data_IF_265974988784
#
_entry.id   IF_265974988784
#
_cell.length_a   1.000
_cell.length_b   1.000
_cell.length_c   1.000
_cell.angle_alpha   90.00
_cell.angle_beta   90.00
_cell.angle_gamma   90.00
#
_symmetry.space_group_name_H-M   'P 1'
#
loop_
_entity.id
_entity.type
_entity.pdbx_description
1 polymer ?
#
# COMPACT_ATOMS: atom_id res chain seq x y z
N UNK A 1 -7.71 39.01 67.89
CA UNK A 1 -6.26 38.65 67.60
C UNK A 1 -5.97 37.19 67.02
N UNK A 2 -6.30 37.12 65.81
CA UNK A 2 -6.11 35.62 65.28
C UNK A 2 -5.78 35.56 63.61
N UNK A 3 -4.17 35.55 63.97
CA UNK A 3 -3.54 35.26 62.55
C UNK A 3 -3.99 34.28 62.13
N UNK A 4 -4.29 34.27 60.32
CA UNK A 4 -4.57 33.40 59.42
C UNK A 4 -3.26 32.84 58.52
N UNK A 5 -2.84 31.75 58.84
CA UNK A 5 -1.64 31.24 57.95
C UNK A 5 -1.90 30.65 57.10
N UNK A 6 -1.76 31.41 55.79
CA UNK A 6 -1.85 30.99 54.55
C UNK A 6 -0.54 30.23 53.98
N UNK A 7 -1.17 28.92 54.00
CA UNK A 7 -0.43 27.56 53.43
C UNK A 7 -0.59 27.46 51.85
N UNK A 8 0.39 28.35 50.99
CA UNK A 8 0.80 28.18 49.46
C UNK A 8 1.48 26.44 49.26
N UNK A 9 0.41 26.23 48.60
CA UNK A 9 0.72 24.52 48.13
C UNK A 9 1.63 24.98 46.28
N UNK A 10 2.54 24.91 46.49
CA UNK A 10 3.12 24.70 44.98
C UNK A 10 2.98 23.54 44.50
N UNK A 11 2.34 23.39 43.76
CA UNK A 11 1.75 21.88 43.00
C UNK A 11 2.86 22.06 41.97
N UNK A 12 4.09 21.28 41.97
CA UNK A 12 5.28 21.39 40.66
C UNK A 12 4.34 20.08 40.07
N UNK A 13 3.97 20.29 38.59
CA UNK A 13 3.79 19.28 37.73
C UNK A 13 4.74 18.86 37.08
N UNK A 14 5.37 17.91 37.48
CA UNK A 14 6.39 17.18 36.30
C UNK A 14 5.75 16.44 34.87
N UNK A 15 6.28 17.80 33.79
CA UNK A 15 5.65 16.85 32.84
C UNK A 15 6.93 16.04 32.22
N UNK A 16 6.96 14.73 32.64
CA UNK A 16 7.48 13.47 32.04
C UNK A 16 6.87 12.97 30.47
N UNK A 17 7.85 13.99 29.53
CA UNK A 17 7.74 13.62 28.19
C UNK A 17 8.07 12.43 27.83
N UNK A 18 7.20 11.41 27.92
CA UNK A 18 7.53 10.27 27.52
C UNK A 18 8.32 10.39 25.79
N UNK A 19 9.28 10.33 25.28
CA UNK A 19 9.77 9.99 24.33
C UNK A 19 9.18 8.20 24.43
N UNK A 20 8.46 8.26 24.18
CA UNK A 20 7.89 7.08 22.84
C UNK A 20 8.80 6.76 21.59
N UNK A 21 10.03 5.87 21.59
CA UNK A 21 10.66 5.75 20.61
C UNK A 21 9.95 5.31 19.49
N UNK A 22 9.81 5.81 18.41
CA UNK A 22 8.86 5.28 16.85
C UNK A 22 9.39 4.29 16.69
N UNK A 23 8.77 2.83 17.26
CA UNK A 23 9.54 1.74 16.83
C UNK A 23 9.59 1.47 14.87
N UNK A 24 10.61 1.97 14.79
CA UNK A 24 10.61 1.73 13.24
C UNK A 24 10.99 0.19 13.08
N UNK A 25 10.20 0.14 12.52
CA UNK A 25 10.24 -1.63 12.37
C UNK A 25 11.33 -2.22 10.87
N UNK A 26 12.19 -2.35 12.23
CA UNK A 26 14.15 -3.22 10.83
C UNK A 26 13.34 -4.36 9.98
N UNK A 27 13.77 -3.73 8.81
CA UNK A 27 13.68 -4.02 7.36
C UNK A 27 14.42 -5.70 7.25
N UNK A 28 14.11 -6.77 7.33
CA UNK A 28 15.40 -8.04 7.09
C UNK A 28 15.76 -7.97 6.22
N UNK A 29 15.98 -7.27 4.98
CA UNK A 29 16.74 -6.99 3.71
C UNK A 29 17.57 -6.28 3.80
N UNK A 30 17.41 -4.52 4.30
CA UNK A 30 18.17 -3.83 5.34
C UNK A 30 19.37 -4.59 6.44
N UNK A 31 18.78 -5.21 7.15
CA UNK A 31 19.51 -5.99 8.27
C UNK A 31 20.69 -6.72 7.30
N UNK A 32 20.14 -7.69 6.70
CA UNK A 32 21.22 -8.68 5.99
C UNK A 32 21.67 -7.67 5.38
N UNK A 33 21.35 -6.86 4.62
CA UNK A 33 22.66 -5.16 3.25
C UNK A 33 23.78 -5.11 4.79
N UNK A 34 23.29 -4.35 5.83
CA UNK A 34 24.06 -3.96 6.78
C UNK A 34 25.16 -4.87 6.75
N UNK A 35 24.87 -6.04 7.51
CA UNK A 35 25.64 -7.24 7.94
C UNK A 35 26.16 -8.02 7.01
N UNK A 36 26.27 -7.79 5.41
CA UNK A 36 27.29 -8.49 4.06
C UNK A 36 28.13 -7.33 4.40
N UNK A 37 27.28 -5.61 4.47
CA UNK A 37 28.45 -4.93 3.89
C UNK A 37 29.72 -4.36 4.56
N UNK A 38 29.04 -4.69 6.88
CA UNK A 38 30.33 -4.36 7.42
C UNK A 38 31.00 -6.22 7.47
N UNK A 39 30.81 -7.21 6.86
CA UNK A 39 31.65 -8.90 6.50
C UNK A 39 32.95 -8.01 5.57
N UNK A 40 32.09 -7.33 4.37
CA UNK A 40 32.72 -7.15 3.40
C UNK A 40 33.58 -5.95 3.78
N UNK A 41 34.04 -5.55 4.93
CA UNK A 41 34.77 -4.01 5.29
C UNK A 41 34.24 -2.61 5.13
N UNK A 42 32.69 -2.68 4.62
CA UNK A 42 32.22 -1.13 4.57
C UNK A 42 31.48 -1.16 5.68
N UNK A 43 31.48 -0.15 6.49
CA UNK A 43 30.84 0.59 7.44
C UNK A 43 29.51 1.10 7.10
N UNK A 44 28.84 -0.24 7.03
CA UNK A 44 27.50 0.34 7.14
C UNK A 44 26.62 0.88 8.22
N UNK A 45 27.44 0.84 9.33
CA UNK A 45 26.69 1.48 10.83
C UNK A 45 26.08 0.33 11.37
N UNK A 46 25.33 -0.16 13.01
CA UNK A 46 25.05 -0.85 12.92
C UNK A 46 24.24 -2.02 12.19
N UNK A 47 23.92 -3.06 12.65
CA UNK A 47 23.11 -4.15 11.65
C UNK A 47 21.82 -4.14 12.43
N UNK A 48 21.30 -2.77 12.22
CA UNK A 48 19.76 -2.71 12.98
C UNK A 48 18.44 -2.57 12.24
N UNK A 49 18.76 -2.96 10.72
CA UNK A 49 17.55 -3.28 9.83
C UNK A 49 16.88 -1.74 9.77
N UNK A 50 17.53 -0.77 9.94
CA UNK A 50 17.32 0.62 9.71
C UNK A 50 17.66 1.14 8.35
N UNK A 51 16.96 1.60 7.25
CA UNK A 51 17.90 2.18 6.06
C UNK A 51 18.63 3.80 6.70
N UNK A 52 19.70 4.06 6.90
CA UNK A 52 20.07 5.18 7.14
C UNK A 52 21.03 5.74 5.87
N UNK A 53 21.50 6.98 6.39
CA UNK A 53 22.83 7.53 5.41
C UNK A 53 24.28 6.75 5.59
N UNK A 54 24.40 6.14 6.43
CA UNK A 54 25.71 5.44 6.89
C UNK A 54 25.49 4.36 6.01
N UNK A 55 24.33 3.54 6.08
CA UNK A 55 24.37 2.07 5.64
C UNK A 55 24.26 2.22 3.83
N UNK A 56 23.87 3.28 3.54
CA UNK A 56 23.49 4.09 2.03
C UNK A 56 25.25 4.24 1.61
N UNK A 57 25.90 4.79 2.18
CA UNK A 57 27.04 4.94 2.07
C UNK A 57 27.55 3.89 1.56
N UNK A 58 27.98 3.13 2.40
CA UNK A 58 28.54 2.07 2.31
C UNK A 58 28.31 0.85 1.43
N UNK A 59 26.48 0.98 1.38
CA UNK A 59 26.15 0.13 -0.58
C UNK A 59 27.05 1.52 -1.78
N UNK A 60 26.79 2.30 -1.37
CA UNK A 60 27.23 3.25 -2.47
C UNK A 60 29.16 2.87 -3.14
N UNK A 61 29.83 3.31 -1.50
CA UNK A 61 31.20 2.65 -2.05
C UNK A 61 31.55 0.97 -2.37
N UNK A 62 30.59 0.02 -2.22
CA UNK A 62 30.52 -1.57 -2.50
C UNK A 62 30.56 -1.28 -3.98
N UNK A 63 29.24 -0.70 -4.57
CA UNK A 63 28.73 -0.69 -5.72
C UNK A 63 29.85 0.13 -6.63
N UNK A 64 30.60 0.76 -6.19
CA UNK A 64 31.84 1.73 -6.64
C UNK A 64 33.13 1.13 -7.20
N UNK A 65 33.44 -0.11 -6.24
CA UNK A 65 34.68 -0.89 -6.04
C UNK A 65 33.84 -2.11 -7.43
N UNK A 66 32.84 -2.54 -7.74
CA UNK A 66 32.31 -3.28 -9.14
C UNK A 66 31.53 -2.19 -10.07
N UNK A 67 32.68 -1.18 -10.25
CA UNK A 67 32.17 0.14 -11.58
C UNK A 67 30.80 0.45 -11.52
N UNK A 68 29.52 0.27 -10.60
CA UNK A 68 28.35 0.18 -10.20
C UNK A 68 28.03 1.90 -9.99
N UNK A 69 26.58 1.99 -9.95
CA UNK A 69 26.05 3.53 -9.26
C UNK A 69 25.02 2.74 -8.79
N UNK A 70 24.86 3.27 -7.06
CA UNK A 70 23.37 3.10 -6.59
C UNK A 70 22.39 3.85 -7.48
N UNK A 71 21.48 3.16 -7.54
CA UNK A 71 20.59 3.63 -8.69
C UNK A 71 18.74 4.47 -7.63
N UNK A 72 19.36 4.20 -6.36
CA UNK A 72 18.47 5.04 -5.52
C UNK A 72 17.18 3.64 -4.96
N UNK A 73 17.48 2.48 -4.95
CA UNK A 73 16.75 1.56 -4.53
C UNK A 73 17.41 0.34 -4.11
N UNK A 74 17.29 0.07 -3.06
CA UNK A 74 17.47 -1.37 -2.43
C UNK A 74 16.66 -2.51 -3.10
N UNK A 75 16.96 -3.24 -3.67
CA UNK A 75 16.35 -4.19 -4.49
C UNK A 75 17.43 -5.32 -5.01
N UNK A 76 16.81 -6.68 -5.31
CA UNK A 76 17.40 -7.61 -6.10
C UNK A 76 18.91 -7.60 -6.48
N UNK A 77 18.47 -6.13 -7.18
CA UNK A 77 19.96 -6.33 -8.17
C UNK A 77 21.10 -5.86 -7.03
N UNK A 78 21.18 -4.99 -6.12
CA UNK A 78 22.00 -5.20 -5.13
C UNK A 78 21.93 -6.24 -4.07
N UNK A 79 20.66 -6.74 -3.86
CA UNK A 79 20.83 -8.36 -2.79
C UNK A 79 21.52 -9.30 -3.80
N UNK A 80 21.47 -9.10 -4.97
CA UNK A 80 22.50 -10.09 -6.22
C UNK A 80 23.94 -9.72 -5.99
N UNK A 81 24.09 -8.61 -6.07
CA UNK A 81 25.35 -7.80 -6.33
C UNK A 81 26.52 -8.19 -4.63
N UNK A 82 25.62 -8.08 -3.51
CA UNK A 82 25.82 -8.95 -1.98
C UNK A 82 26.30 -10.27 -1.70
N UNK A 83 25.52 -11.30 -2.99
CA UNK A 83 25.27 -11.95 -2.74
C UNK A 83 24.18 -13.11 -1.33
N UNK A 84 23.40 -11.90 -1.11
CA UNK A 84 22.16 -12.02 -0.08
C UNK A 84 21.03 -13.11 -0.99
N UNK A 85 20.41 -13.81 -0.33
CA UNK A 85 18.89 -14.28 -0.87
C UNK A 85 18.24 -13.29 0.11
N UNK A 86 17.40 -13.09 -1.15
CA UNK A 86 16.08 -12.43 -0.34
C UNK A 86 15.08 -13.70 -0.13
N UNK A 87 14.48 -14.26 1.09
CA UNK A 87 13.59 -15.50 1.16
C UNK A 87 12.18 -14.83 1.06
N UNK A 88 11.43 -15.28 0.09
CA UNK A 88 10.32 -15.07 -0.86
C UNK A 88 9.16 -16.12 0.32
N UNK A 89 8.22 -15.19 0.37
CA UNK A 89 7.24 -16.22 0.90
C UNK A 89 6.44 -16.97 0.07
N UNK A 90 6.89 -18.17 -0.12
CA UNK A 90 6.04 -19.32 -0.78
C UNK A 90 4.73 -19.58 0.50
N UNK A 91 3.78 -19.56 -0.30
CA UNK A 91 2.43 -20.19 0.34
C UNK A 91 2.36 -20.99 0.25
N UNK A 92 2.85 -21.95 1.56
CA UNK A 92 2.24 -23.22 1.95
C UNK A 92 0.67 -23.94 1.55
N UNK A 93 0.67 -25.16 1.27
CA UNK A 93 -0.77 -25.46 1.08
C UNK A 93 -1.25 -25.26 2.08
N UNK A 94 -1.70 -24.84 2.09
CA UNK A 94 -3.11 -24.26 3.28
C UNK A 94 -4.61 -25.55 3.36
N UNK A 95 -4.63 -26.79 4.47
CA UNK A 95 -5.43 -27.39 4.32
C UNK A 95 -6.54 -26.71 4.50
N UNK A 96 -7.95 -26.27 3.97
CA UNK A 96 -9.15 -25.43 3.92
C UNK A 96 -9.58 -26.26 5.07
N UNK A 97 -8.89 -25.98 6.54
CA UNK A 97 -9.69 -26.89 8.00
C UNK A 97 -10.77 -26.01 8.87
N UNK A 98 -11.50 -26.42 8.19
CA UNK A 98 -13.00 -25.63 9.09
C UNK A 98 -13.19 -24.20 8.94
N UNK A 99 -12.82 -23.40 8.63
CA UNK A 99 -12.48 -22.15 8.28
C UNK A 99 -11.53 -21.40 9.29
N UNK A 100 -10.67 -21.89 9.44
CA UNK A 100 -10.00 -21.08 10.30
C UNK A 100 -8.36 -20.63 9.40
N UNK A 101 -8.18 -19.11 9.62
CA UNK A 101 -7.74 -18.41 9.12
C UNK A 101 -5.92 -19.07 9.05
N UNK A 102 -5.11 -18.83 8.45
CA UNK A 102 -3.72 -19.06 8.05
C UNK A 102 -2.71 -18.52 9.83
N UNK A 103 -1.82 -18.95 10.78
CA UNK A 103 -1.36 -18.66 11.78
C UNK A 103 -0.48 -17.60 11.80
N UNK A 104 -0.09 -16.95 10.56
CA UNK A 104 0.17 -15.91 10.07
C UNK A 104 -0.85 -14.89 9.57
N UNK A 105 -1.52 -14.31 9.35
CA UNK A 105 -2.94 -13.90 9.29
C UNK A 105 -2.81 -12.85 10.36
N UNK A 106 -2.59 -11.49 9.90
CA UNK A 106 -2.47 -10.41 10.82
C UNK A 106 -1.27 -10.18 11.53
N UNK A 107 -0.36 -11.20 11.49
CA UNK A 107 1.00 -10.60 12.18
C UNK A 107 2.33 -10.40 10.55
N UNK A 108 2.93 -9.95 11.29
CA UNK A 108 3.89 -9.07 10.32
C UNK A 108 4.64 -10.85 10.05
N UNK A 109 5.09 -11.00 9.11
CA UNK A 109 5.96 -12.30 8.33
C UNK A 109 7.17 -11.56 7.55
N UNK A 110 8.62 -12.28 7.76
CA UNK A 110 9.72 -12.08 7.57
C UNK A 110 10.12 -13.10 5.89
N UNK A 111 9.36 -11.96 5.09
CA UNK A 111 9.46 -13.13 3.81
C UNK A 111 8.98 -12.40 2.78
N UNK A 112 9.50 -11.53 1.67
CA UNK A 112 9.20 -10.72 0.79
C UNK A 112 7.94 -11.40 -0.13
N UNK A 113 7.47 -10.46 -0.94
CA UNK A 113 5.90 -11.50 -1.75
C UNK A 113 7.00 -11.77 -2.59
N UNK A 114 5.85 -12.97 -3.24
CA UNK A 114 6.14 -13.11 -4.89
C UNK A 114 5.39 -12.61 -5.62
N UNK A 115 6.30 -12.48 -6.22
CA UNK A 115 5.56 -11.63 -8.01
C UNK A 115 5.85 -12.21 -9.27
N UNK A 116 4.88 -12.65 -9.95
CA UNK A 116 4.49 -13.51 -11.31
C UNK A 116 4.55 -12.49 -12.46
N UNK A 117 5.11 -12.43 -13.26
CA UNK A 117 4.40 -11.65 -14.41
C UNK A 117 4.74 -12.38 -15.65
N UNK A 118 3.97 -11.92 -16.33
CA UNK A 118 3.73 -12.76 -18.02
C UNK A 118 5.20 -12.33 -19.03
N UNK A 119 5.52 -13.65 -19.14
CA UNK A 119 6.45 -13.92 -20.04
C UNK A 119 6.70 -12.54 -21.23
N UNK A 120 5.95 -11.71 -21.52
CA UNK A 120 6.39 -10.59 -22.34
C UNK A 120 6.24 -9.39 -21.51
N UNK A 121 6.81 -9.14 -20.58
CA UNK A 121 7.14 -7.93 -19.51
C UNK A 121 8.53 -8.16 -19.09
N UNK A 122 9.21 -6.98 -19.14
CA UNK A 122 10.68 -6.93 -18.79
C UNK A 122 11.00 -7.32 -17.59
N UNK A 123 12.55 -8.02 -17.16
CA UNK A 123 12.78 -8.01 -16.24
C UNK A 123 13.04 -7.29 -15.19
N UNK A 124 12.76 -5.81 -15.74
CA UNK A 124 13.29 -5.05 -14.96
C UNK A 124 11.31 -4.27 -14.81
N UNK A 125 10.65 -4.66 -15.15
CA UNK A 125 9.46 -4.36 -14.61
C UNK A 125 9.18 -5.30 -13.20
N UNK A 126 9.75 -6.50 -13.19
CA UNK A 126 9.42 -7.61 -12.40
C UNK A 126 10.09 -7.36 -11.24
N UNK A 127 11.30 -6.47 -11.18
CA UNK A 127 12.27 -5.84 -10.08
C UNK A 127 11.91 -5.09 -9.42
N UNK A 128 11.82 -4.53 -10.28
CA UNK A 128 10.51 -2.62 -9.79
C UNK A 128 9.18 -3.14 -8.68
N UNK A 129 8.56 -3.73 -9.38
CA UNK A 129 7.22 -4.50 -8.09
C UNK A 129 7.51 -4.83 -7.10
N UNK A 130 8.52 -5.83 -7.37
CA UNK A 130 9.57 -6.44 -5.99
C UNK A 130 10.20 -5.49 -5.03
N UNK A 131 10.43 -4.49 -5.69
CA UNK A 131 10.84 -2.96 -4.54
C UNK A 131 10.18 -2.36 -4.13
N UNK A 132 9.00 -2.29 -5.05
CA UNK A 132 8.42 -1.29 -4.51
C UNK A 132 7.03 -1.82 -3.16
N UNK A 133 7.18 -3.18 -3.46
CA UNK A 133 6.10 -3.83 -2.35
C UNK A 133 6.81 -4.16 -1.20
N UNK A 134 8.61 -4.06 -1.66
CA UNK A 134 9.46 -4.40 -0.35
C UNK A 134 9.59 -2.91 0.73
N UNK A 135 9.39 -1.79 0.02
CA UNK A 135 9.72 -0.67 0.06
C UNK A 135 8.44 -0.32 1.05
N UNK A 136 7.21 -0.55 0.72
CA UNK A 136 5.71 -0.45 1.41
C UNK A 136 5.73 -1.32 2.40
N UNK A 137 6.03 -2.47 2.67
CA UNK A 137 5.98 -3.53 3.58
C UNK A 137 6.82 -2.85 4.87
N UNK A 138 7.93 -2.52 4.27
CA UNK A 138 9.21 -1.87 5.24
C UNK A 138 8.60 -0.35 5.84
N UNK A 139 7.53 0.39 5.42
CA UNK A 139 6.94 0.88 5.79
C UNK A 139 5.67 1.00 6.39
N UNK A 140 4.67 -0.25 6.48
CA UNK A 140 3.68 -0.23 6.76
C UNK A 140 3.75 -1.43 7.83
N UNK A 141 4.14 -2.58 8.00
CA UNK A 141 4.41 -3.81 8.16
C UNK A 141 4.17 -4.83 6.85
N UNK A 142 4.91 -5.57 7.23
CA UNK A 142 5.12 -6.70 6.29
C UNK A 142 4.10 -7.66 6.85
N UNK A 143 2.71 -7.26 6.03
CA UNK A 143 1.46 -8.44 6.01
C UNK A 143 1.33 -9.13 4.87
N UNK A 144 2.20 -10.75 5.18
CA UNK A 144 1.78 -12.03 3.85
C UNK A 144 1.35 -13.45 4.06
N UNK A 145 1.85 -14.01 4.05
CA UNK A 145 2.36 -13.80 2.35
C UNK A 145 1.16 -13.11 1.13
N UNK A 146 2.27 -12.55 0.51
CA UNK A 146 1.64 -11.77 -1.09
C UNK A 146 2.05 -12.63 -2.55
N UNK A 147 1.27 -13.04 -2.91
CA UNK A 147 1.29 -13.02 -4.32
C UNK A 147 0.88 -12.15 -5.37
N UNK A 148 1.40 -11.33 -6.16
CA UNK A 148 1.16 -10.27 -6.71
C UNK A 148 0.97 -10.59 -8.73
N UNK A 149 0.26 -11.14 -8.95
CA UNK A 149 -0.12 -11.61 -10.40
C UNK A 149 0.11 -10.21 -11.88
N UNK A 150 0.98 -9.90 -12.61
CA UNK A 150 1.28 -9.08 -13.58
C UNK A 150 0.93 -9.47 -14.73
N UNK A 151 -0.62 -9.28 -15.67
CA UNK A 151 -0.54 -9.79 -16.64
C UNK A 151 -0.06 -8.60 -17.90
N UNK A 152 0.50 -9.17 -19.02
CA UNK A 152 1.43 -7.99 -19.74
C UNK A 152 0.17 -8.14 -21.17
N UNK A 153 0.64 -7.46 -22.12
CA UNK A 153 -0.16 -7.31 -23.86
C UNK A 153 -0.37 -8.62 -24.54
N UNK A 154 0.82 -9.61 -24.69
CA UNK A 154 0.40 -10.27 -24.96
C UNK A 154 -0.49 -12.29 -24.71
N UNK A 155 -1.30 -12.45 -25.80
CA UNK A 155 -2.14 -13.01 -25.23
C UNK A 155 -1.73 -14.84 -24.72
N UNK A 156 -1.16 -15.16 -25.28
CA UNK A 156 -0.15 -16.50 -25.20
C UNK A 156 0.47 -16.25 -23.73
N UNK A 157 1.06 -15.10 -23.69
CA UNK A 157 2.33 -14.66 -22.57
C UNK A 157 1.10 -14.80 -21.16
N UNK A 158 -0.17 -13.91 -21.81
CA UNK A 158 -0.74 -14.02 -20.14
C UNK A 158 -1.55 -15.48 -19.84
N UNK A 159 -2.00 -16.10 -21.36
CA UNK A 159 -2.40 -17.72 -20.68
C UNK A 159 -1.66 -18.75 -20.31
N UNK A 160 -0.76 -18.70 -20.77
CA UNK A 160 0.68 -19.38 -19.62
C UNK A 160 0.48 -19.11 -18.47
N UNK A 161 0.57 -17.74 -17.63
CA UNK A 161 0.84 -16.97 -16.39
C UNK A 161 -0.65 -17.31 -16.04
N UNK A 162 -2.17 -17.43 -16.52
CA UNK A 162 -3.06 -18.27 -16.00
C UNK A 162 -2.63 -19.61 -15.77
N UNK A 163 -2.37 -20.58 -16.57
CA UNK A 163 -2.09 -21.94 -16.22
C UNK A 163 -1.07 -22.02 -14.98
N UNK A 164 -0.03 -21.08 -14.99
CA UNK A 164 1.03 -21.20 -13.30
C UNK A 164 0.02 -20.48 -12.41
N UNK A 165 -0.68 -19.77 -12.41
CA UNK A 165 -1.70 -19.36 -11.30
C UNK A 165 -2.12 -20.50 -10.73
N UNK A 166 -3.04 -21.53 -11.72
CA UNK A 166 -4.27 -22.46 -11.65
C UNK A 166 -3.45 -23.52 -11.34
N UNK A 167 -2.20 -23.90 -11.51
CA UNK A 167 -1.60 -24.85 -11.24
C UNK A 167 -1.03 -24.54 -9.42
N UNK A 168 -0.64 -23.46 -8.86
CA UNK A 168 -0.34 -23.06 -8.00
C UNK A 168 -1.57 -23.41 -7.02
N UNK A 169 -2.59 -22.60 -7.16
CA UNK A 169 -4.04 -22.79 -6.68
C UNK A 169 -4.77 -24.17 -6.82
N UNK A 170 -4.50 -25.22 -7.29
CA UNK A 170 -4.34 -26.69 -7.59
C UNK A 170 -3.25 -27.03 -6.35
N UNK A 171 -2.27 -27.08 -6.19
CA UNK A 171 -1.56 -27.85 -5.32
C UNK A 171 -1.94 -27.19 -3.63
N UNK A 172 -2.54 -25.78 -3.90
CA UNK A 172 -2.65 -25.62 -2.25
C UNK A 172 -4.29 -26.12 -2.10
N UNK A 173 -5.08 -27.22 -3.02
CA UNK A 173 -6.18 -27.70 -2.89
C UNK A 173 -7.35 -26.49 -2.23
N UNK A 174 -7.02 -25.83 -3.26
CA UNK A 174 -7.90 -24.51 -3.29
C UNK A 174 -9.16 -24.27 -3.95
N UNK A 175 -8.72 -25.01 -5.66
CA UNK A 175 -9.38 -24.54 -6.51
C UNK A 175 -9.07 -25.49 -7.75
N UNK A 176 -10.23 -26.78 -8.05
CA UNK A 176 -9.27 -28.03 -8.89
C UNK A 176 -9.10 -26.94 -10.58
N UNK A 177 -7.82 -27.51 -11.26
CA UNK A 177 -7.13 -27.13 -12.76
C UNK A 177 -7.99 -26.68 -13.71
N UNK A 178 -8.94 -27.59 -13.46
CA UNK A 178 -9.72 -27.45 -14.56
C UNK A 178 -11.22 -26.23 -14.38
N UNK A 179 -11.62 -26.25 -13.09
CA UNK A 179 -12.45 -25.45 -12.65
C UNK A 179 -11.56 -23.90 -12.69
N UNK A 180 -10.43 -23.62 -12.45
CA UNK A 180 -9.61 -22.29 -12.13
C UNK A 180 -9.27 -21.59 -13.49
N UNK A 181 -8.67 -22.77 -14.41
CA UNK A 181 -8.31 -22.72 -15.89
C UNK A 181 -9.96 -21.63 -16.84
N UNK A 182 -10.84 -22.67 -16.79
CA UNK A 182 -12.54 -21.91 -16.91
C UNK A 182 -12.76 -20.90 -16.59
N UNK A 183 -12.69 -20.69 -15.46
CA UNK A 183 -12.80 -18.96 -14.37
C UNK A 183 -11.72 -18.15 -14.89
N UNK A 184 -10.32 -18.38 -15.31
CA UNK A 184 -9.60 -17.19 -15.00
C UNK A 184 -9.37 -17.02 -16.87
N UNK A 185 -9.75 -18.01 -17.97
CA UNK A 185 -9.70 -17.65 -19.22
C UNK A 185 -10.59 -16.84 -19.90
N UNK A 186 -11.53 -16.46 -18.91
CA UNK A 186 -12.59 -15.65 -19.52
C UNK A 186 -12.54 -14.21 -19.14
N UNK A 187 -12.78 -12.89 -20.12
CA UNK A 187 -12.93 -11.81 -19.77
C UNK A 187 -13.91 -10.98 -18.93
N UNK A 188 -13.91 -9.98 -19.16
CA UNK A 188 -15.52 -9.24 -18.74
C UNK A 188 -15.80 -9.22 -16.83
N UNK A 189 -14.52 -9.62 -15.85
CA UNK A 189 -15.13 -10.24 -14.69
C UNK A 189 -13.74 -9.23 -14.14
N UNK A 190 -13.24 -8.40 -13.35
CA UNK A 190 -11.87 -7.43 -12.49
C UNK A 190 -11.51 -8.77 -11.96
N UNK A 191 -11.96 -9.63 -11.26
CA UNK A 191 -11.69 -10.34 -10.28
C UNK A 191 -10.75 -12.07 -11.17
N UNK A 192 -10.77 -11.90 -12.50
CA UNK A 192 -10.43 -12.75 -13.06
C UNK A 192 -9.01 -12.30 -13.97
N UNK A 193 -8.01 -13.15 -14.61
CA UNK A 193 -7.01 -13.01 -14.92
C UNK A 193 -6.43 -12.55 -16.25
N UNK A 194 -7.34 -12.87 -17.17
CA UNK A 194 -7.46 -12.67 -18.53
C UNK A 194 -8.66 -11.11 -18.80
N UNK A 195 -9.16 -11.01 -17.41
CA UNK A 195 -9.49 -9.31 -17.63
C UNK A 195 -8.49 -8.13 -17.54
N UNK A 196 -7.73 -8.24 -16.91
CA UNK A 196 -6.30 -7.46 -16.73
C UNK A 196 -5.95 -7.67 -17.62
N UNK A 197 -5.11 -8.51 -18.40
CA UNK A 197 -4.70 -8.68 -20.06
C UNK A 197 -6.18 -8.05 -20.90
N UNK A 198 -7.15 -7.98 -20.88
CA UNK A 198 -7.79 -7.55 -21.54
C UNK A 198 -8.33 -5.89 -21.45
N UNK A 199 -8.30 -5.29 -20.05
CA UNK A 199 -7.46 -4.39 -19.90
C UNK A 199 -6.29 -3.59 -20.28
N UNK A 200 -5.32 -4.10 -20.16
CA UNK A 200 -3.78 -3.93 -20.75
C UNK A 200 -3.67 -3.47 -22.37
N UNK A 201 -4.54 -4.68 -23.12
CA UNK A 201 -4.54 -4.52 -24.28
C UNK A 201 -5.60 -3.49 -24.68
N UNK A 202 -6.76 -3.36 -24.49
CA UNK A 202 -7.27 -2.12 -24.34
C UNK A 202 -6.63 -0.59 -24.45
N UNK A 203 -6.14 -0.97 -23.15
CA UNK A 203 -5.67 0.31 -22.95
C UNK A 203 -4.24 0.62 -24.43
N UNK A 204 -3.58 0.05 -24.81
CA UNK A 204 -2.67 -0.23 -25.53
C UNK A 204 -3.51 0.57 -26.92
N UNK A 205 -4.83 -0.02 -27.02
CA UNK A 205 -5.18 0.33 -28.82
C UNK A 205 -6.11 1.38 -28.23
N UNK A 206 -6.38 1.44 -27.26
CA UNK A 206 -7.34 3.07 -27.18
C UNK A 206 -6.68 4.34 -26.63
N UNK A 207 -5.27 3.72 -26.50
CA UNK A 207 -4.55 5.08 -25.95
C UNK A 207 -5.01 6.21 -24.57
N UNK A 208 -6.45 5.43 -24.05
CA UNK A 208 -6.74 5.16 -22.76
C UNK A 208 -5.83 4.90 -21.50
N UNK A 209 -5.56 5.36 -20.42
CA UNK A 209 -3.98 4.87 -20.23
C UNK A 209 -3.67 4.94 -18.39
N UNK A 210 -4.25 3.62 -17.88
CA UNK A 210 -3.68 3.47 -16.48
C UNK A 210 -3.44 1.96 -16.46
N UNK A 211 -2.34 1.79 -15.30
CA UNK A 211 -2.71 0.39 -14.80
C UNK A 211 -4.02 -0.02 -13.80
N UNK A 212 -4.81 -1.00 -14.03
CA UNK A 212 -5.63 -1.21 -13.19
C UNK A 212 -5.22 -2.41 -12.43
N UNK A 213 -5.33 -2.39 -11.03
CA UNK A 213 -4.70 -4.02 -10.52
C UNK A 213 -5.97 -3.69 -9.36
N UNK A 214 -6.10 -4.50 -8.22
CA UNK A 214 -7.04 -5.04 -7.13
C UNK A 214 -6.56 -6.68 -6.37
N UNK A 215 -6.84 -6.38 -5.08
CA UNK A 215 -6.82 -7.27 -4.68
C UNK A 215 -7.80 -9.02 -4.31
N UNK A 216 -7.61 -9.43 -5.06
CA UNK A 216 -8.65 -10.89 -5.54
C UNK A 216 -8.35 -12.08 -4.42
N UNK A 217 -8.56 -11.17 -3.01
CA UNK A 217 -8.81 -12.23 -2.22
C UNK A 217 -7.58 -13.09 -1.41
N UNK A 218 -8.02 -14.64 -1.28
CA UNK A 218 -6.56 -15.18 -1.41
C UNK A 218 -7.05 -15.72 0.29
N UNK A 219 -7.54 -14.90 1.75
CA UNK A 219 -8.14 -15.15 3.06
C UNK A 219 -8.54 -16.59 3.35
N UNK A 220 -8.82 -17.54 2.50
CA UNK A 220 -8.91 -19.14 2.64
C UNK A 220 -7.90 -19.89 2.70
N UNK A 221 -6.95 -19.29 1.57
CA UNK A 221 -5.74 -19.97 1.33
C UNK A 221 -4.33 -19.10 2.09
N UNK A 222 -4.70 -17.89 2.83
CA UNK A 222 -3.94 -17.30 4.05
C UNK A 222 -2.72 -16.91 3.47
N UNK A 223 -3.08 -15.67 2.30
CA UNK A 223 -2.40 -15.34 1.40
C UNK A 223 -2.86 -14.42 0.83
N UNK A 224 -2.52 -13.32 0.90
CA UNK A 224 -2.67 -11.43 -0.14
C UNK A 224 -2.53 -12.12 -1.02
N UNK A 225 -3.94 -12.09 -2.11
CA UNK A 225 -3.74 -12.32 -3.96
C UNK A 225 -4.20 -11.01 -4.66
N UNK A 226 -3.16 -10.45 -5.05
CA UNK A 226 -3.48 -9.44 -6.44
C UNK A 226 -3.20 -9.80 -7.87
N UNK A 227 -4.01 -9.31 -8.61
CA UNK A 227 -3.81 -9.15 -9.90
C UNK A 227 -3.96 -7.26 -10.59
N UNK A 228 -3.40 -7.28 -11.61
CA UNK A 228 -2.80 -6.31 -11.99
C UNK A 228 -2.86 -6.54 -13.62
N UNK A 229 -3.04 -5.26 -14.34
CA UNK A 229 -3.20 -5.11 -15.97
C UNK A 229 -1.59 -4.88 -16.16
N UNK A 230 -1.40 -4.71 -17.67
CA UNK A 230 -0.18 -3.99 -17.78
C UNK A 230 0.07 -2.84 -17.09
N UNK A 231 1.68 -2.69 -16.38
CA UNK A 231 2.17 -1.39 -16.15
C UNK A 231 2.53 -1.18 -16.87
N UNK A 232 1.83 -0.04 -17.77
CA UNK A 232 2.25 0.62 -18.72
C UNK A 232 3.27 1.49 -18.77
N UNK A 233 3.42 2.58 -17.24
CA UNK A 233 4.22 3.24 -17.42
C UNK A 233 6.02 2.55 -16.93
N UNK A 234 6.03 1.24 -16.16
CA UNK A 234 7.50 0.84 -15.98
C UNK A 234 7.80 0.02 -17.48
N UNK A 235 6.56 -0.18 -18.50
CA UNK A 235 7.02 -0.85 -19.86
C UNK A 235 7.00 0.30 -20.33
N UNK A 236 7.26 1.63 -19.97
CA UNK A 236 7.31 3.02 -20.89
C UNK A 236 6.23 2.75 -21.98
N UNK A 237 5.19 2.57 -22.05
CA UNK A 237 3.85 2.45 -23.02
C UNK A 237 3.35 3.98 -22.96
N UNK A 238 2.96 4.66 -23.83
CA UNK A 238 1.75 5.61 -23.92
C UNK A 238 2.28 6.67 -23.10
N UNK A 239 3.18 7.17 -22.88
CA UNK A 239 3.65 8.11 -22.06
C UNK A 239 3.69 7.88 -20.59
N UNK A 240 3.19 7.05 -19.90
CA UNK A 240 2.95 7.04 -18.86
C UNK A 240 4.21 6.92 -17.86
N UNK A 241 4.07 7.58 -16.44
CA UNK A 241 5.05 7.75 -15.37
C UNK A 241 5.04 5.82 -14.72
N UNK A 242 6.42 5.38 -14.89
CA UNK A 242 6.51 4.34 -13.67
C UNK A 242 6.14 4.32 -12.56
N UNK A 243 5.97 6.07 -12.11
CA UNK A 243 5.96 6.19 -10.55
C UNK A 243 4.32 6.13 -10.17
N UNK A 244 3.45 6.68 -11.47
CA UNK A 244 2.28 6.00 -11.26
C UNK A 244 1.92 4.61 -10.83
N UNK A 245 2.58 3.70 -11.91
CA UNK A 245 2.29 2.51 -11.31
C UNK A 245 3.03 1.83 -10.22
N UNK A 246 4.01 2.35 -9.33
CA UNK A 246 4.56 1.57 -8.05
C UNK A 246 3.63 2.40 -6.97
N UNK A 247 2.82 3.77 -7.35
CA UNK A 247 2.04 4.12 -6.34
C UNK A 247 0.63 2.83 -6.83
N UNK A 248 0.06 2.68 -7.79
CA UNK A 248 -1.52 1.76 -7.55
C UNK A 248 -0.82 0.11 -7.23
N UNK A 249 0.46 -0.20 -6.97
CA UNK A 249 1.24 -1.67 -6.37
C UNK A 249 1.17 -1.00 -5.24
N UNK A 250 1.67 -0.06 -4.42
CA UNK A 250 1.63 0.64 -3.03
C UNK A 250 -0.16 0.40 -2.81
N UNK A 251 -1.26 1.18 -3.81
CA UNK A 251 -2.81 1.44 -3.48
C UNK A 251 -3.26 -0.47 -2.55
N UNK A 252 -2.80 -1.27 -3.64
CA UNK A 252 -3.14 -2.91 -3.82
C UNK A 252 -2.45 -3.23 -2.17
N UNK A 253 -1.37 -2.65 -2.03
CA UNK A 253 -0.29 -3.40 -1.00
C UNK A 253 -1.46 -2.56 0.20
N UNK A 254 -1.62 -1.77 0.31
CA UNK A 254 -2.41 -1.24 1.31
C UNK A 254 -3.55 -1.61 1.92
N UNK A 255 -4.05 -2.18 0.73
CA UNK A 255 -5.39 -2.83 1.38
C UNK A 255 -4.93 -4.46 1.90
N UNK A 256 -3.88 -5.32 1.34
CA UNK A 256 -3.35 -6.26 2.39
C UNK A 256 -3.31 -5.51 3.87
N UNK A 257 -2.67 -4.75 4.22
CA UNK A 257 -2.53 -4.08 5.92
C UNK A 257 -4.05 -3.99 5.94
N UNK A 258 -4.50 -3.41 5.16
CA UNK A 258 -6.58 -3.37 6.08
C UNK A 258 -7.20 -4.11 6.10
N UNK A 259 -6.55 -5.31 5.42
CA UNK A 259 -7.18 -6.83 5.60
C UNK A 259 -6.66 -7.66 6.29
N UNK A 260 -5.25 -7.51 6.91
CA UNK A 260 -4.75 -7.99 7.67
C UNK A 260 -5.15 -8.28 9.24
N UNK A 261 -5.69 -7.22 9.50
CA UNK A 261 -6.58 -6.53 10.40
C UNK A 261 -7.71 -7.36 10.69
N UNK A 262 -8.42 -7.70 9.90
CA UNK A 262 -10.01 -8.16 9.17
C UNK A 262 -9.48 -10.11 9.41
N UNK A 263 -9.92 -10.34 11.14
CA UNK A 263 -10.63 -11.88 10.84
C UNK A 263 -11.70 -12.82 10.64
N UNK A 264 -12.58 -12.06 10.84
CA UNK A 264 -13.41 -12.98 9.92
C UNK A 264 -13.54 -13.59 8.84
N UNK A 265 -14.39 -14.50 8.36
CA UNK A 265 -13.78 -15.84 7.08
C UNK A 265 -15.26 -15.49 6.44
N UNK A 266 -16.20 -14.92 6.90
CA UNK A 266 -17.18 -14.49 6.09
C UNK A 266 -17.27 -13.32 5.32
N UNK A 267 -17.30 -13.12 3.66
CA UNK A 267 -16.70 -11.57 3.12
C UNK A 267 -18.42 -10.37 4.01
N UNK A 268 -19.51 -11.08 4.38
CA UNK A 268 -20.28 -10.30 5.21
C UNK A 268 -20.07 -9.24 6.30
N UNK A 269 -19.44 -10.07 7.41
CA UNK A 269 -18.65 -10.02 8.37
C UNK A 269 -17.54 -8.87 8.16
N UNK A 270 -16.60 -9.25 6.75
CA UNK A 270 -15.22 -8.56 6.73
C UNK A 270 -15.69 -6.72 6.20
N UNK A 271 -16.38 -7.12 5.19
CA UNK A 271 -17.51 -5.65 4.80
C UNK A 271 -17.81 -4.54 5.74
N UNK A 272 -18.31 -5.23 6.75
CA UNK A 272 -19.11 -4.53 8.07
C UNK A 272 -18.09 -3.86 8.87
N UNK A 273 -16.40 -4.55 8.62
CA UNK A 273 -15.76 -4.40 9.28
C UNK A 273 -14.66 -3.71 8.65
N UNK A 274 -14.92 -3.41 7.50
CA UNK A 274 -13.96 -2.83 6.46
C UNK A 274 -14.45 -0.83 6.51
N UNK A 275 -15.67 -0.80 6.38
CA UNK A 275 -16.13 0.33 7.10
C UNK A 275 -17.10 1.13 5.29
N UNK A 276 -17.14 2.15 5.30
CA UNK A 276 -17.42 2.99 3.75
C UNK A 276 -16.28 2.83 3.26
N UNK A 277 -16.92 2.46 1.91
CA UNK A 277 -15.91 2.58 0.91
C UNK A 277 -14.92 3.73 0.65
N UNK A 278 -15.62 4.71 0.84
CA UNK A 278 -14.59 6.04 0.59
C UNK A 278 -13.31 5.86 1.75
N UNK A 279 -13.13 5.16 2.79
CA UNK A 279 -12.20 5.28 3.90
C UNK A 279 -11.36 4.38 3.66
N UNK A 280 -11.38 2.83 3.20
CA UNK A 280 -11.27 2.20 2.57
C UNK A 280 -9.95 2.48 1.12
N UNK A 281 -10.69 2.49 0.24
CA UNK A 281 -9.92 3.39 -1.25
C UNK A 281 -9.21 4.78 -0.78
N UNK A 282 -10.12 5.77 -0.21
CA UNK A 282 -9.66 6.87 -0.20
C UNK A 282 -8.07 6.70 0.86
N UNK A 283 -7.94 5.80 1.64
CA UNK A 283 -7.05 4.99 2.82
C UNK A 283 -5.93 5.29 1.84
N UNK A 284 -6.10 3.82 1.31
CA UNK A 284 -5.16 3.40 0.09
C UNK A 284 -4.92 4.61 -0.90
N UNK A 285 -5.21 4.96 -1.50
CA UNK A 285 -5.16 6.13 -2.23
C UNK A 285 -4.05 7.12 -1.50
N UNK A 286 -4.40 7.98 -0.53
CA UNK A 286 -4.04 8.85 0.01
C UNK A 286 -2.40 8.18 0.59
N UNK A 287 -2.53 6.69 1.13
CA UNK A 287 -1.41 6.28 1.58
C UNK A 287 -0.35 6.05 0.82
N UNK A 288 -0.95 4.90 -0.56
CA UNK A 288 -0.23 5.19 -1.26
C UNK A 288 0.99 6.15 -2.15
N UNK A 289 0.24 7.40 -2.19
CA UNK A 289 0.68 8.53 -3.12
C UNK A 289 1.36 9.73 -2.13
N UNK A 290 1.46 9.41 -0.60
CA UNK A 290 2.33 10.14 0.52
C UNK A 290 3.65 9.40 1.00
N UNK A 291 3.71 7.84 1.04
CA UNK A 291 3.71 7.27 0.94
C UNK A 291 5.12 7.03 0.30
N UNK A 292 4.39 6.67 -1.32
CA UNK A 292 5.58 6.57 -2.25
C UNK A 292 6.25 8.07 -2.68
N UNK A 293 5.98 8.89 -2.18
CA UNK A 293 6.60 10.32 -2.10
C UNK A 293 7.87 10.88 -1.06
N UNK A 294 6.77 10.22 0.09
CA UNK A 294 8.51 10.29 0.78
C UNK A 294 9.32 9.29 0.92
N UNK A 295 9.34 8.33 0.48
CA UNK A 295 10.07 7.15 0.53
C UNK A 295 10.87 7.30 -0.93
N UNK A 296 10.57 8.31 -1.94
CA UNK A 296 11.48 8.50 -3.02
C UNK A 296 12.46 10.14 -2.68
N UNK A 297 11.47 10.85 -1.76
CA UNK A 297 12.52 11.91 -1.29
C UNK A 297 13.58 11.41 -0.30
N UNK A 298 13.29 10.41 0.45
CA UNK A 298 14.16 9.78 1.59
C UNK A 298 15.44 8.76 1.13
N UNK A 299 15.00 8.27 -0.30
CA UNK A 299 15.76 7.43 -1.33
C UNK A 299 16.14 6.20 -0.32
N UNK A 300 14.69 5.85 -0.72
CA UNK A 300 14.85 4.62 -0.19
C UNK A 300 13.38 3.74 -1.42
N UNK A 301 13.16 4.88 -1.90
CA UNK A 301 12.71 4.05 -3.04
C UNK A 301 13.20 5.05 -4.55
N UNK A 302 13.50 4.29 -5.41
CA UNK A 302 13.79 5.01 -6.72
C UNK A 302 12.34 5.42 -7.51
N UNK A 303 11.96 6.81 -7.76
CA UNK A 303 11.24 7.04 -8.74
C UNK A 303 11.62 6.51 -10.38
N UNK A 304 10.33 5.97 -10.94
CA UNK A 304 10.66 5.54 -12.30
C UNK A 304 9.76 6.68 -12.74
N UNK A 305 10.49 7.75 -13.19
CA UNK A 305 10.32 9.04 -13.99
C UNK A 305 10.44 9.09 -15.31
N UNK A 306 9.92 8.14 -15.58
CA UNK A 306 10.09 7.78 -17.28
C UNK A 306 8.72 8.43 -18.00
N UNK A 307 8.43 9.04 -19.02
CA UNK A 307 7.54 9.15 -19.92
C UNK A 307 7.01 10.63 -19.86
N UNK A 308 6.22 11.02 -20.34
CA UNK A 308 5.80 12.73 -20.71
C UNK A 308 4.97 13.08 -18.88
N UNK A 309 4.04 12.26 -18.85
CA UNK A 309 3.38 12.33 -17.73
C UNK A 309 4.09 12.34 -16.21
N UNK A 310 4.54 13.10 -15.95
CA UNK A 310 5.60 13.06 -14.28
C UNK A 310 4.52 13.52 -13.16
N UNK A 311 4.85 11.79 -12.23
CA UNK A 311 3.97 12.07 -10.98
C UNK A 311 4.24 13.43 -10.06
N UNK A 312 3.13 13.70 -9.65
CA UNK A 312 3.69 15.06 -8.61
C UNK A 312 2.40 14.86 -7.70
N UNK A 313 3.15 14.49 -6.62
CA UNK A 313 1.74 14.05 -5.21
C UNK A 313 1.17 15.71 -5.32
N UNK A 314 1.49 16.73 -4.65
CA UNK A 314 0.82 18.12 -4.83
C UNK A 314 0.12 18.27 -5.97
N UNK A 315 0.19 18.16 -7.00
CA UNK A 315 -0.49 18.59 -7.85
C UNK A 315 -1.47 17.57 -8.31
N UNK A 316 -1.30 16.37 -8.31
CA UNK A 316 -2.32 14.84 -7.89
C UNK A 316 -3.55 15.56 -7.09
N UNK A 317 -3.22 15.78 -5.58
CA UNK A 317 -3.77 16.10 -4.13
C UNK A 317 -4.82 17.31 -4.82
N UNK A 318 -4.28 18.35 -5.88
CA UNK A 318 -4.84 19.17 -5.89
C UNK A 318 -5.90 19.28 -6.68
N UNK A 319 -5.34 18.40 -7.92
CA UNK A 319 -6.80 18.11 -9.06
C UNK A 319 -7.33 17.20 -8.08
N UNK A 320 -7.30 16.70 -7.41
CA UNK A 320 -8.52 15.49 -6.59
C UNK A 320 -9.16 16.39 -5.71
N UNK A 321 -9.02 17.36 -5.04
CA UNK A 321 -9.66 18.29 -4.27
C UNK A 321 -10.62 19.05 -5.28
N UNK A 322 -9.87 19.60 -6.70
CA UNK A 322 -11.03 20.14 -7.18
C UNK A 322 -12.28 19.11 -7.82
N UNK A 323 -11.55 17.88 -8.39
CA UNK A 323 -12.79 16.75 -8.61
C UNK A 323 -14.00 16.49 -7.37
N UNK A 324 -13.38 16.51 -6.20
CA UNK A 324 -14.06 16.01 -5.15
C UNK A 324 -15.07 17.33 -4.77
N UNK A 325 -15.15 18.21 -4.92
CA UNK A 325 -15.60 19.92 -5.14
C UNK A 325 -16.77 19.41 -6.13
N UNK A 326 -16.40 19.48 -7.23
CA UNK A 326 -17.28 19.04 -8.40
C UNK A 326 -18.15 17.89 -8.18
N UNK A 327 -17.47 16.85 -7.53
CA UNK A 327 -18.61 15.65 -7.63
C UNK A 327 -19.58 15.58 -6.32
N UNK A 328 -19.33 16.86 -5.53
CA UNK A 328 -19.69 16.87 -3.88
C UNK A 328 -21.33 17.80 -4.66
N UNK A 329 -20.66 18.56 -5.31
CA UNK A 329 -21.76 20.24 -5.99
C UNK A 329 -22.46 19.54 -6.95
N UNK A 330 -22.24 18.21 -7.69
CA UNK A 330 -23.22 17.60 -8.91
C UNK A 330 -24.28 17.07 -8.12
N UNK A 331 -23.40 16.01 -7.27
CA UNK A 331 -24.17 15.03 -6.60
C UNK A 331 -24.45 14.55 -5.55
N UNK A 332 -24.09 16.07 -4.30
CA UNK A 332 -24.26 15.42 -3.05
C UNK A 332 -23.58 14.71 -2.58
N UNK A 333 -22.28 14.25 -2.61
CA UNK A 333 -21.68 12.72 -2.64
C UNK A 333 -21.50 12.82 -0.81
N UNK A 334 -20.86 14.14 -0.20
CA UNK A 334 -20.44 14.45 1.19
C UNK A 334 -21.76 13.63 2.29
N UNK A 335 -23.25 13.45 1.81
CA UNK A 335 -24.19 13.06 2.37
C UNK A 335 -24.52 11.76 1.97
N UNK A 336 -23.68 11.14 1.32
CA UNK A 336 -23.81 9.65 1.06
C UNK A 336 -22.69 9.25 1.30
N UNK A 337 -21.55 9.90 2.07
CA UNK A 337 -20.11 9.58 2.45
C UNK A 337 -20.28 7.72 3.28
N UNK A 338 -21.31 7.59 4.18
CA UNK A 338 -21.61 6.69 4.77
C UNK A 338 -22.02 5.54 4.36
N UNK A 339 -22.45 5.86 2.96
CA UNK A 339 -23.14 4.67 2.23
C UNK A 339 -23.03 4.45 0.36
N UNK A 340 -21.46 5.35 0.33
CA UNK A 340 -20.77 5.16 -0.94
C UNK A 340 -20.41 3.73 -1.38
N UNK A 341 -20.82 3.55 -2.67
CA UNK A 341 -20.49 2.20 -2.73
C UNK A 341 -19.95 2.22 -4.29
N UNK A 342 -18.99 0.80 -5.26
CA UNK A 342 -18.55 1.30 -6.23
C UNK A 342 -19.21 1.35 -7.81
N UNK A 343 -21.09 1.63 -7.61
CA UNK A 343 -21.66 1.95 -8.10
C UNK A 343 -22.57 3.18 -8.10
N UNK A 344 -22.72 4.36 -9.01
CA UNK A 344 -23.40 5.33 -8.71
C UNK A 344 -22.52 6.49 -9.15
N UNK A 345 -22.82 7.73 -9.09
CA UNK A 345 -22.40 8.69 -9.32
C UNK A 345 -21.52 9.61 -8.18
N UNK A 346 -21.06 9.03 -7.33
CA UNK A 346 -20.21 9.07 -6.31
C UNK A 346 -18.71 8.28 -6.58
N UNK A 347 -19.12 7.34 -7.22
CA UNK A 347 -17.88 6.65 -7.63
C UNK A 347 -16.50 7.21 -7.94
N UNK A 348 -16.42 8.10 -8.14
CA UNK A 348 -14.89 9.11 -8.46
C UNK A 348 -14.45 9.47 -7.05
N UNK A 349 -15.77 10.19 -6.23
CA UNK A 349 -15.54 11.27 -4.90
C UNK A 349 -14.58 9.96 -3.90
N UNK A 350 -15.21 9.10 -3.85
CA UNK A 350 -14.72 8.24 -2.77
C UNK A 350 -13.48 7.74 -2.82
N UNK A 351 -12.59 7.96 -4.10
CA UNK A 351 -11.34 7.84 -3.98
C UNK A 351 -10.35 9.26 -3.51
N UNK A 352 -11.03 9.92 -4.47
CA UNK A 352 -10.53 11.92 -5.01
C UNK A 352 -10.75 12.32 -3.14
N UNK A 353 -12.48 11.94 -3.01
CA UNK A 353 -12.87 13.15 -1.66
C UNK A 353 -12.35 11.95 -0.75
N UNK A 354 -11.88 11.27 -0.65
CA UNK A 354 -12.08 10.28 0.35
C UNK A 354 -10.42 10.16 0.41
N UNK A 355 -9.37 10.10 -0.18
CA UNK A 355 -8.15 10.46 -0.33
C UNK A 355 -7.92 11.67 0.73
N UNK A 356 -9.00 12.75 -0.09
CA UNK A 356 -8.61 14.23 0.93
C UNK A 356 -9.26 14.15 2.70
N UNK A 357 -10.28 13.59 2.79
CA UNK A 357 -10.90 13.00 4.05
C UNK A 357 -9.74 11.80 4.84
N UNK A 358 -8.73 11.26 4.38
CA UNK A 358 -7.74 10.66 5.37
C UNK A 358 -7.19 11.40 5.38
N UNK A 359 -6.53 12.43 4.42
CA UNK A 359 -5.56 13.67 4.94
C UNK A 359 -5.84 14.66 5.90
N UNK A 360 -7.11 14.72 5.76
CA UNK A 360 -7.75 15.68 7.17
C UNK A 360 -7.48 15.24 8.31
N UNK A 361 -8.05 13.65 8.43
CA UNK A 361 -7.87 12.81 9.63
C UNK A 361 -6.35 12.76 10.11
N UNK A 362 -5.63 12.78 9.37
CA UNK A 362 -4.26 12.65 9.93
C UNK A 362 -3.57 14.14 9.87
N UNK A 363 -4.24 14.83 9.50
CA UNK A 363 -3.61 16.63 9.81
C UNK A 363 -4.41 16.86 11.02
N UNK A 364 -5.56 16.30 11.52
CA UNK A 364 -5.61 16.69 12.64
C UNK A 364 -5.06 15.67 14.35
N UNK A 365 -4.19 14.76 13.60
CA UNK A 365 -4.11 13.46 14.68
C UNK A 365 -2.55 13.23 14.72
N UNK A 366 -2.87 12.24 14.29
CA UNK A 366 -0.99 11.85 13.75
C UNK A 366 -0.96 10.83 12.38
N UNK A 367 0.48 11.17 12.14
CA UNK A 367 0.75 10.18 9.93
C UNK A 367 0.17 8.55 10.66
N UNK A 368 0.71 8.26 11.70
CA UNK A 368 0.22 6.39 12.11
C UNK A 368 -0.60 6.41 12.38
N UNK A 369 -1.58 6.87 12.89
CA UNK A 369 -2.87 6.44 13.32
C UNK A 369 -3.73 5.87 13.10
N UNK A 370 -3.63 5.48 12.13
CA UNK A 370 -4.14 4.24 10.85
C UNK A 370 -3.63 2.84 10.90
N UNK A 371 -2.08 3.04 11.10
CA UNK A 371 -1.36 1.69 11.51
C UNK A 371 -1.35 1.99 13.23
N UNK A 372 -1.48 2.75 14.00
CA UNK A 372 -0.94 2.42 15.01
C UNK A 372 -2.38 2.20 15.80
N UNK A 373 -3.52 2.93 15.59
CA UNK A 373 -4.61 2.81 16.23
C UNK A 373 -6.11 2.45 16.20
N UNK A 374 -6.27 2.98 14.86
CA UNK A 374 -7.40 2.18 13.80
C UNK A 374 -7.46 1.15 13.76
N UNK A 375 -6.38 0.74 12.66
CA UNK A 375 -6.53 -0.84 12.05
C UNK A 375 -6.34 -2.28 13.52
N UNK A 376 -5.42 -1.74 14.38
CA UNK A 376 -5.49 -2.62 15.25
C UNK A 376 -6.63 -2.76 16.53
N UNK A 377 -7.43 -1.54 16.58
CA UNK A 377 -8.44 -2.25 16.93
C UNK A 377 -9.80 -2.64 16.42
N UNK A 378 -10.06 -2.45 15.13
CA UNK A 378 -10.81 -2.90 13.95
C UNK A 378 -11.66 -3.87 14.31
N UNK A 379 -11.31 -5.17 14.85
CA UNK A 379 -12.46 -6.10 15.03
C UNK A 379 -12.67 -5.80 16.44
N UNK A 380 -11.98 -5.62 17.64
CA UNK A 380 -12.51 -5.50 18.48
C UNK A 380 -13.88 -4.51 18.98
N UNK A 381 -13.68 -3.53 18.28
CA UNK A 381 -14.88 -2.21 18.56
C UNK A 381 -15.51 -2.08 16.84
N UNK A 382 -15.18 -2.94 16.13
CA UNK A 382 -15.84 -2.24 14.77
C UNK A 382 -15.38 -1.18 13.83
N UNK A 383 -15.94 -0.65 12.81
CA UNK A 383 -15.41 0.49 12.51
C UNK A 383 -15.74 1.53 13.02
N UNK A 384 -17.13 1.81 13.21
CA UNK A 384 -17.49 3.43 14.06
C UNK A 384 -16.34 3.39 15.22
N UNK A 385 -16.37 2.76 16.18
CA UNK A 385 -15.53 2.35 17.52
C UNK A 385 -14.47 2.66 17.31
N UNK A 386 -13.56 2.08 16.34
CA UNK A 386 -12.21 2.27 16.13
C UNK A 386 -11.90 4.09 15.66
N UNK A 387 -12.85 4.18 14.72
CA UNK A 387 -13.13 5.62 14.10
C UNK A 387 -12.71 6.37 15.60
N UNK A 388 -13.87 6.59 16.09
CA UNK A 388 -13.99 7.39 17.68
C UNK A 388 -13.01 7.34 18.11
N UNK A 389 -12.15 6.12 18.62
CA UNK A 389 -11.44 5.94 19.26
C UNK A 389 -9.78 6.81 18.78
N UNK A 390 -9.67 6.27 17.23
CA UNK A 390 -8.62 7.55 16.39
C UNK A 390 -8.95 8.57 15.99
N UNK A 391 -9.93 9.28 16.05
CA UNK A 391 -9.94 10.23 15.52
C UNK A 391 -11.03 11.27 16.36
N UNK A 392 -11.59 11.05 17.67
CA UNK A 392 -11.90 11.72 19.53
C UNK A 392 -13.23 12.13 18.87
N UNK A 393 -13.59 11.91 17.60
CA UNK A 393 -15.28 12.15 16.85
C UNK A 393 -15.87 10.89 16.35
N UNK A 394 -16.75 11.09 16.27
CA UNK A 394 -18.40 10.09 15.41
C UNK A 394 -17.57 10.36 13.96
N UNK A 395 -17.90 9.48 13.05
CA UNK A 395 -17.80 9.49 11.53
C UNK A 395 -19.24 10.59 10.84
N UNK A 396 -20.31 10.33 11.93
CA UNK A 396 -21.11 11.61 11.40
C UNK A 396 -20.90 13.20 11.77
N UNK A 397 -20.13 13.22 12.58
CA UNK A 397 -19.59 14.91 12.87
C UNK A 397 -18.70 14.98 11.96
N UNK A 398 -17.95 13.87 11.96
CA UNK A 398 -16.51 14.32 11.09
C UNK A 398 -17.18 14.20 9.11
N UNK A 399 -18.18 13.41 8.95
CA UNK A 399 -18.44 14.39 7.37
C UNK A 399 -18.99 15.96 7.69
N UNK A 400 -20.42 16.21 9.15
CA UNK A 400 -20.10 17.75 8.94
C UNK A 400 -18.74 19.02 8.79
N UNK A 401 -17.97 18.20 9.33
CA UNK A 401 -16.33 18.80 9.02
C UNK A 401 -15.95 18.88 8.15
N UNK A 402 -15.84 17.81 7.64
CA UNK A 402 -15.52 17.28 6.12
C UNK A 402 -15.71 18.63 4.77
N UNK A 403 -17.20 18.46 4.87
CA UNK A 403 -18.23 19.67 4.40
C UNK A 403 -17.97 20.97 4.26
N UNK A 404 -17.34 21.64 5.67
CA UNK A 404 -16.71 22.61 5.77
C UNK A 404 -15.47 22.82 5.35
N UNK A 405 -14.58 21.49 5.21
CA UNK A 405 -13.37 21.68 4.67
C UNK A 405 -13.28 21.77 3.12
N UNK A 406 -14.07 20.69 2.99
CA UNK A 406 -14.43 21.22 1.09
C UNK A 406 -14.71 22.62 0.30
N UNK A 407 -15.01 23.08 1.33
CA UNK A 407 -15.52 24.28 0.77
C UNK A 407 -14.32 25.30 0.79
N UNK A 408 -13.36 25.30 1.47
CA UNK A 408 -11.82 25.80 1.20
C UNK A 408 -11.30 25.95 -0.28
N UNK A 409 -10.35 27.07 -1.02
CA UNK A 409 -10.06 26.90 -1.82
C UNK A 409 -8.73 25.91 -1.89
N UNK A 410 -8.13 25.31 -2.89
CA UNK A 410 -7.28 24.47 -3.01
C UNK A 410 -6.02 24.74 -2.62
N UNK A 411 -5.67 26.07 -2.11
CA UNK A 411 -4.68 26.58 -1.80
C UNK A 411 -4.60 26.28 -0.42
N UNK A 412 -5.44 26.56 0.13
CA UNK A 412 -5.90 27.07 1.88
C UNK A 412 -5.95 25.04 2.21
N UNK A 413 -6.83 24.65 1.12
CA UNK A 413 -6.67 22.73 1.72
C UNK A 413 -5.18 22.73 1.43
N UNK A 414 -4.56 22.78 0.91
CA UNK A 414 -3.04 22.36 0.60
C UNK A 414 -2.16 22.74 1.33
N UNK A 415 -2.24 23.15 2.53
CA UNK A 415 -1.43 23.22 3.81
C UNK A 415 -1.49 22.18 4.91
N UNK A 416 -2.85 21.36 4.72
CA UNK A 416 -2.81 19.87 5.76
C UNK A 416 -1.40 19.45 5.24
N UNK A 417 -1.00 18.72 3.88
CA UNK A 417 -0.77 18.14 3.33
C UNK A 417 0.85 17.97 3.51
N UNK A 418 1.31 16.83 3.76
CA UNK A 418 2.90 17.22 4.28
C UNK A 418 4.03 17.32 3.04
N UNK A 419 4.65 18.30 3.80
CA UNK A 419 6.21 18.53 2.88
C UNK A 419 7.67 17.50 2.68
N UNK A 420 7.69 16.74 1.86
CA UNK A 420 8.74 15.74 1.69
C UNK A 420 9.50 16.45 0.58
#
# INVERSE_FOLDING_TARGET
MITKFNHLVSIIVLIITFLIPSIILASDNVLATQKKLNELGFNAGAADGIWGNTTKNALIEYLSTKGLKFDGSLDNNEFKMLDISVKRCSAKPHKRSGGKLASTWSKAVKCAAEVFVAGDLRASTKSTIEATLDAAASEWGNYGPIEYWVMGADKAAASELVEKYCKRRTERNDLSNVKCIRRHTRTGDGHRLMSYWEIGANALSSRNSRMDAGHNGGFDWGIHNFSSSLPLGLENKLGNSGADDQKVIMHEYFHAVQHAHIRPLTQHYRNKLEGPVWFMEGGAEYMASATHTKLVSEKKLKRINNGRNKYDFRKEMKWKFEQAKKDNYQNNCISQMANINYGGPCRQFFYDGGAWAIAYLLDQTDQNILLSTFYPNLESLGWEGAFQKSFKRSSAEFYLEFAEFLKKNSGNAMRILPKY
#
